data_IF_824772933703
#
_entry.id   IF_824772933703
#
_cell.length_a   1.000
_cell.length_b   1.000
_cell.length_c   1.000
_cell.angle_alpha   90.00
_cell.angle_beta   90.00
_cell.angle_gamma   90.00
#
_symmetry.space_group_name_H-M   'P 1'
#
loop_
_entity.id
_entity.type
_entity.pdbx_description
1 polymer ?
#
# COMPACT_ATOMS: atom_id res chain seq x y z
N UNK A 1 -40.33 12.36 -17.64
CA UNK A 1 -38.89 13.08 -17.65
C UNK A 1 -38.96 13.93 -15.95
N UNK A 2 -37.79 13.21 -15.15
CA UNK A 2 -37.49 14.09 -13.88
C UNK A 2 -36.44 15.14 -14.08
N UNK A 3 -36.52 16.60 -13.34
CA UNK A 3 -35.21 17.64 -13.28
C UNK A 3 -34.94 17.26 -11.59
N UNK A 4 -33.32 17.20 -11.67
CA UNK A 4 -32.50 17.22 -10.49
C UNK A 4 -31.89 18.88 -10.61
N UNK A 5 -31.57 19.34 -9.61
CA UNK A 5 -30.78 21.01 -9.58
C UNK A 5 -30.08 20.02 -8.29
N UNK A 6 -28.85 20.50 -8.68
CA UNK A 6 -27.37 20.41 -7.83
C UNK A 6 -26.89 22.13 -7.38
N UNK A 7 -26.67 22.46 -6.15
CA UNK A 7 -26.46 23.77 -5.86
C UNK A 7 -24.43 23.38 -5.82
N UNK A 8 -23.93 24.07 -6.77
CA UNK A 8 -22.28 24.24 -6.14
C UNK A 8 -21.69 25.59 -6.44
N UNK A 9 -21.04 25.51 -5.23
CA UNK A 9 -20.44 26.24 -4.46
C UNK A 9 -19.95 27.67 -5.51
N UNK A 10 -18.70 27.39 -6.12
CA UNK A 10 -18.27 28.08 -6.94
C UNK A 10 -17.69 27.60 -8.41
N UNK A 11 -17.54 28.52 -9.11
CA UNK A 11 -16.88 27.97 -10.93
C UNK A 11 -15.70 27.30 -10.97
N UNK A 12 -14.82 27.86 -10.51
CA UNK A 12 -13.51 26.14 -10.17
C UNK A 12 -14.11 25.19 -9.64
N UNK A 13 -14.74 24.69 -8.98
CA UNK A 13 -15.25 23.30 -8.72
C UNK A 13 -16.06 22.91 -9.93
N UNK A 14 -16.93 23.39 -10.45
CA UNK A 14 -17.74 23.12 -11.55
C UNK A 14 -16.88 22.60 -12.82
N UNK A 15 -15.75 23.24 -12.91
CA UNK A 15 -14.67 23.01 -13.87
C UNK A 15 -13.93 21.65 -13.91
N UNK A 16 -13.42 21.39 -12.36
CA UNK A 16 -12.84 20.37 -11.70
C UNK A 16 -14.11 19.32 -11.96
N UNK A 17 -15.70 18.94 -11.79
CA UNK A 17 -16.11 18.52 -11.78
C UNK A 17 -16.43 17.71 -13.16
N UNK A 18 -16.34 18.39 -14.37
CA UNK A 18 -16.84 18.26 -15.27
C UNK A 18 -15.07 17.83 -16.38
N UNK A 19 -13.97 18.10 -15.64
CA UNK A 19 -12.75 17.54 -16.24
C UNK A 19 -12.22 18.38 -17.39
N UNK A 20 -11.55 18.08 -17.18
CA UNK A 20 -10.98 18.83 -18.60
C UNK A 20 -11.74 18.83 -20.07
N UNK A 21 -11.95 19.62 -20.72
CA UNK A 21 -12.94 19.65 -21.80
C UNK A 21 -14.20 18.76 -21.87
N UNK A 22 -14.94 18.71 -20.17
CA UNK A 22 -15.93 18.11 -19.94
C UNK A 22 -16.16 16.84 -20.36
N UNK A 23 -14.98 15.97 -19.67
CA UNK A 23 -14.79 14.89 -20.10
C UNK A 23 -15.45 13.93 -19.11
N UNK A 24 -15.66 14.08 -17.45
CA UNK A 24 -16.27 13.68 -17.11
C UNK A 24 -17.51 13.30 -17.14
N UNK A 25 -18.09 15.02 -17.87
CA UNK A 25 -19.70 15.31 -17.56
C UNK A 25 -19.55 14.31 -19.37
N UNK A 26 -19.17 14.11 -20.03
CA UNK A 26 -19.25 13.55 -21.71
C UNK A 26 -19.97 12.14 -20.80
N UNK A 27 -18.98 11.51 -19.90
CA UNK A 27 -18.90 9.93 -19.71
C UNK A 27 -20.32 9.73 -18.98
N UNK A 28 -20.67 10.92 -18.32
CA UNK A 28 -21.42 10.28 -17.10
C UNK A 28 -22.97 10.43 -18.86
N UNK A 29 -23.20 11.41 -19.16
CA UNK A 29 -24.61 11.67 -19.77
C UNK A 29 -24.51 10.22 -20.98
N UNK A 30 -23.30 9.48 -21.29
CA UNK A 30 -22.92 8.67 -22.61
C UNK A 30 -23.68 7.44 -21.53
N UNK A 31 -23.20 6.96 -19.80
CA UNK A 31 -23.59 6.17 -19.51
C UNK A 31 -24.98 6.46 -18.96
N UNK A 32 -25.28 7.08 -19.05
CA UNK A 32 -26.82 6.76 -18.05
C UNK A 32 -27.59 7.44 -18.64
N UNK A 33 -27.63 8.48 -19.70
CA UNK A 33 -28.67 8.65 -21.24
C UNK A 33 -29.67 9.84 -20.77
N UNK A 34 -28.47 10.65 -19.74
CA UNK A 34 -29.22 11.93 -18.94
C UNK A 34 -28.52 13.20 -19.78
N UNK A 35 -29.94 14.43 -20.24
CA UNK A 35 -29.49 15.32 -19.98
C UNK A 35 -28.66 16.56 -18.65
N UNK A 36 -27.22 17.14 -19.16
CA UNK A 36 -26.81 17.71 -17.89
C UNK A 36 -26.31 18.91 -18.19
N UNK A 37 -26.87 20.17 -17.55
CA UNK A 37 -26.37 21.29 -18.14
C UNK A 37 -25.92 22.17 -16.56
N UNK A 38 -25.33 23.15 -16.87
CA UNK A 38 -24.70 23.83 -15.33
C UNK A 38 -25.16 25.90 -15.99
N UNK A 39 -25.70 26.20 -15.15
CA UNK A 39 -25.84 27.81 -15.08
C UNK A 39 -26.01 28.41 -13.58
N UNK A 40 -26.13 29.24 -13.51
CA UNK A 40 -25.86 30.11 -12.32
C UNK A 40 -25.36 29.42 -11.00
N UNK A 41 -24.16 28.63 -11.36
CA UNK A 41 -23.64 27.97 -10.54
C UNK A 41 -24.16 26.63 -9.83
N UNK A 42 -25.51 26.10 -10.75
CA UNK A 42 -25.73 24.94 -10.36
C UNK A 42 -25.94 24.08 -11.64
N UNK A 43 -26.01 22.58 -11.35
CA UNK A 43 -26.22 21.52 -12.30
C UNK A 43 -27.54 20.99 -12.31
N UNK A 44 -28.04 21.18 -13.70
CA UNK A 44 -29.23 20.39 -14.09
C UNK A 44 -29.00 19.18 -14.67
N UNK A 45 -29.69 18.35 -13.89
CA UNK A 45 -30.11 16.62 -14.59
C UNK A 45 -31.69 16.27 -15.35
N UNK A 46 -31.39 16.34 -15.95
CA UNK A 46 -32.45 16.05 -16.91
C UNK A 46 -33.03 14.77 -17.13
N UNK A 47 -33.78 13.72 -17.52
CA UNK A 47 -34.30 12.12 -17.85
C UNK A 47 -34.66 11.02 -17.04
N UNK A 48 -34.60 10.12 -17.06
CA UNK A 48 -35.68 8.78 -16.89
C UNK A 48 -35.53 8.71 -14.85
N UNK A 49 -35.89 9.03 -14.36
CA UNK A 49 -36.17 9.16 -13.06
C UNK A 49 -34.82 8.63 -12.45
N UNK A 50 -34.51 6.86 -12.45
CA UNK A 50 -33.47 6.03 -11.92
C UNK A 50 -32.23 6.51 -12.27
N UNK A 51 -32.09 7.02 -13.69
CA UNK A 51 -30.78 8.05 -14.21
C UNK A 51 -30.96 9.17 -13.78
N UNK A 52 -31.47 10.24 -13.44
CA UNK A 52 -31.87 11.20 -13.07
C UNK A 52 -30.92 11.31 -11.39
N UNK A 53 -31.40 10.19 -10.65
CA UNK A 53 -30.92 9.79 -9.25
C UNK A 53 -29.78 9.24 -9.06
N UNK A 54 -29.61 8.41 -10.01
CA UNK A 54 -27.88 8.00 -10.34
C UNK A 54 -27.05 9.02 -10.66
N UNK A 55 -27.32 9.55 -11.47
CA UNK A 55 -26.06 10.61 -11.85
C UNK A 55 -26.32 11.98 -10.97
N UNK A 56 -27.04 12.17 -9.84
CA UNK A 56 -27.28 13.15 -8.68
C UNK A 56 -26.39 12.27 -7.88
N UNK A 57 -26.66 11.15 -7.42
CA UNK A 57 -25.61 10.30 -6.30
C UNK A 57 -24.01 10.51 -6.74
N UNK A 58 -24.24 10.35 -8.22
CA UNK A 58 -22.56 10.55 -8.70
C UNK A 58 -22.00 11.86 -8.79
N UNK A 59 -22.37 13.01 -8.77
CA UNK A 59 -22.35 14.61 -8.81
C UNK A 59 -21.87 14.92 -7.33
N UNK A 60 -22.69 14.45 -6.68
CA UNK A 60 -22.58 15.07 -5.06
C UNK A 60 -21.01 14.08 -4.67
N UNK A 61 -21.30 12.68 -4.97
CA UNK A 61 -19.69 11.83 -4.22
C UNK A 61 -18.70 12.48 -5.57
N UNK A 62 -18.81 13.10 -6.30
CA UNK A 62 -17.44 13.40 -7.20
C UNK A 62 -17.14 14.96 -6.44
N UNK A 63 -18.25 15.54 -6.01
CA UNK A 63 -17.96 16.91 -4.90
C UNK A 63 -17.44 16.54 -3.80
N UNK A 64 -18.16 15.73 -2.88
CA UNK A 64 -17.52 15.05 -1.77
C UNK A 64 -15.43 14.90 -2.13
N UNK A 65 -15.36 13.91 -3.13
CA UNK A 65 -14.11 13.64 -3.18
C UNK A 65 -13.31 15.17 -3.57
N UNK A 66 -13.88 15.75 -4.02
CA UNK A 66 -13.25 17.34 -4.65
C UNK A 66 -12.83 17.79 -3.43
N UNK A 67 -13.89 17.92 -2.50
CA UNK A 67 -13.59 18.89 -1.08
C UNK A 67 -12.54 17.73 -0.34
N UNK A 68 -12.79 16.65 -0.49
CA UNK A 68 -11.83 15.90 0.30
C UNK A 68 -9.98 16.05 -0.18
N UNK A 69 -10.18 15.63 -1.29
CA UNK A 69 -8.83 15.82 -2.48
C UNK A 69 -8.40 16.79 -3.15
N UNK A 70 -8.75 17.86 -3.47
CA UNK A 70 -8.58 18.35 -3.89
C UNK A 70 -8.86 18.52 -5.65
N UNK A 71 -8.93 17.25 -5.89
CA UNK A 71 -9.00 17.05 -7.31
C UNK A 71 -9.95 15.57 -8.21
N UNK A 72 -10.78 15.79 -9.30
CA UNK A 72 -11.25 14.59 -9.61
C UNK A 72 -10.49 14.05 -10.72
N UNK A 73 -10.25 12.39 -10.63
CA UNK A 73 -9.74 11.66 -11.91
C UNK A 73 -10.57 10.96 -12.55
N UNK A 74 -10.54 10.89 -13.86
CA UNK A 74 -11.37 10.03 -14.40
C UNK A 74 -11.62 8.49 -14.24
N UNK A 75 -10.80 8.07 -13.59
CA UNK A 75 -11.01 6.98 -12.66
C UNK A 75 -12.24 6.73 -11.69
N UNK A 76 -12.19 7.61 -10.89
CA UNK A 76 -13.20 7.73 -9.57
C UNK A 76 -14.41 8.12 -10.47
N UNK A 77 -15.15 8.63 -11.72
CA UNK A 77 -15.49 8.58 -12.13
C UNK A 77 -16.48 7.48 -12.97
N UNK A 78 -15.28 6.72 -13.47
CA UNK A 78 -15.78 4.48 -14.17
C UNK A 78 -15.57 3.83 -12.94
N UNK A 79 -15.15 4.26 -11.58
CA UNK A 79 -15.94 3.72 -10.78
C UNK A 79 -17.38 3.74 -10.19
N UNK A 80 -17.70 5.05 -10.12
CA UNK A 80 -19.24 5.55 -9.24
C UNK A 80 -20.04 4.80 -10.36
N UNK A 81 -19.49 4.80 -11.52
CA UNK A 81 -20.54 4.78 -12.92
C UNK A 81 -20.69 3.07 -12.92
N UNK A 82 -19.95 2.30 -12.59
CA UNK A 82 -20.07 0.96 -12.41
C UNK A 82 -20.48 0.11 -10.74
N UNK A 83 -21.29 1.58 -9.84
CA UNK A 83 -21.87 1.02 -8.92
C UNK A 83 -21.22 0.74 -8.13
N UNK A 84 -20.28 1.23 -7.56
CA UNK A 84 -19.49 1.39 -6.08
C UNK A 84 -19.61 2.97 -5.53
N UNK A 85 -20.41 2.54 -4.54
CA UNK A 85 -20.58 4.34 -3.63
C UNK A 85 -19.23 4.35 -3.24
N UNK A 86 -19.27 5.75 -3.26
CA UNK A 86 -17.85 6.67 -2.72
C UNK A 86 -18.10 6.51 -1.10
N UNK A 87 -18.95 7.23 -1.00
CA UNK A 87 -19.11 6.97 0.67
C UNK A 87 -19.31 5.20 1.80
N UNK A 88 -18.22 5.14 1.84
CA UNK A 88 -17.85 4.45 3.12
C UNK A 88 -17.21 3.41 3.53
N UNK A 89 -16.64 2.95 3.29
CA UNK A 89 -15.53 1.86 4.00
C UNK A 89 -14.00 1.26 3.31
N UNK A 90 -13.74 2.07 2.27
CA UNK A 90 -12.70 1.73 1.50
C UNK A 90 -11.28 2.54 1.74
N UNK A 91 -11.54 3.97 1.58
CA UNK A 91 -10.64 4.78 1.18
C UNK A 91 -10.24 5.22 2.74
N UNK A 92 -10.88 5.68 4.00
CA UNK A 92 -10.38 5.97 5.29
C UNK A 92 -10.21 4.79 5.87
N UNK A 93 -10.31 3.37 5.32
CA UNK A 93 -10.09 2.17 5.98
C UNK A 93 -8.77 1.54 5.84
N UNK A 94 -7.98 1.85 4.45
CA UNK A 94 -6.63 1.99 4.25
C UNK A 94 -5.80 2.98 4.60
N UNK A 95 -6.28 4.00 5.28
CA UNK A 95 -5.07 4.67 6.13
C UNK A 95 -4.61 3.76 6.93
N UNK A 96 -3.22 4.14 6.81
CA UNK A 96 -2.12 3.49 7.84
C UNK A 96 -1.84 4.67 9.01
N UNK A 97 -2.47 4.60 9.72
CA UNK A 97 -1.92 5.19 11.16
C UNK A 97 -0.87 5.32 11.62
N UNK A 98 0.02 6.04 10.83
CA UNK A 98 1.57 6.11 11.01
C UNK A 98 1.73 7.77 11.42
N UNK A 99 1.44 8.20 12.54
CA UNK A 99 1.33 9.32 13.08
C UNK A 99 3.29 10.11 12.85
N UNK A 100 3.37 10.83 12.14
CA UNK A 100 4.18 11.73 11.44
C UNK A 100 4.19 12.63 12.46
N UNK A 101 5.25 13.86 12.54
CA UNK A 101 4.71 15.25 12.97
C UNK A 101 4.08 15.85 11.35
N UNK A 102 3.07 15.32 10.92
CA UNK A 102 2.29 16.19 9.66
C UNK A 102 1.96 15.08 8.91
N UNK A 103 1.16 14.21 9.32
CA UNK A 103 -0.04 13.37 8.19
C UNK A 103 0.07 11.65 8.14
N UNK A 104 -0.50 11.44 7.58
CA UNK A 104 -1.38 10.18 7.12
C UNK A 104 -0.68 9.54 5.95
N UNK A 105 -0.65 7.89 6.06
CA UNK A 105 0.19 6.90 5.11
C UNK A 105 -1.41 6.67 4.54
N UNK A 106 -0.90 6.69 3.25
CA UNK A 106 -2.30 6.58 2.39
C UNK A 106 -1.98 5.71 0.97
N UNK A 107 -2.70 4.69 0.47
CA UNK A 107 -2.29 3.86 -0.53
C UNK A 107 -2.45 4.88 -1.97
N UNK A 108 -1.76 4.78 -2.63
CA UNK A 108 -1.81 6.05 -3.86
C UNK A 108 -2.38 5.39 -5.28
N UNK A 109 -3.09 3.63 -5.30
CA UNK A 109 -3.65 2.69 -6.37
C UNK A 109 -4.19 2.15 -5.43
N UNK A 110 -5.07 1.14 -6.48
CA UNK A 110 -5.71 0.10 -6.26
C UNK A 110 -4.85 -0.92 -5.90
N UNK A 111 -3.50 -1.38 -6.35
CA UNK A 111 -3.01 -2.53 -5.47
C UNK A 111 -2.25 -2.35 -4.48
N UNK A 112 -2.31 -1.49 -3.95
CA UNK A 112 -1.67 -0.55 -2.86
C UNK A 112 -2.87 -0.65 -1.64
N UNK A 113 -4.04 -0.77 -1.97
CA UNK A 113 -5.06 -0.61 -1.66
C UNK A 113 -5.23 -1.74 -1.27
N UNK A 114 -5.19 -3.08 -2.22
CA UNK A 114 -5.02 -4.32 -1.97
C UNK A 114 -4.32 -4.93 -1.19
N UNK A 115 -2.94 -4.66 -1.35
CA UNK A 115 -2.06 -4.85 -0.76
C UNK A 115 -2.29 -4.55 0.77
N UNK A 116 -2.57 -3.10 1.24
CA UNK A 116 -2.29 -3.22 2.71
C UNK A 116 -3.67 -3.90 3.60
N UNK A 117 -5.11 -4.02 2.65
CA UNK A 117 -6.08 -4.64 2.99
C UNK A 117 -5.68 -6.39 3.30
N UNK A 118 -4.53 -6.92 2.51
CA UNK A 118 -4.45 -8.21 2.54
C UNK A 118 -3.71 -8.83 3.86
N UNK A 119 -2.54 -7.21 4.36
CA UNK A 119 -1.97 -7.20 4.99
C UNK A 119 -2.74 -7.48 6.80
N UNK A 120 -3.68 -6.26 6.69
CA UNK A 120 -5.00 -6.85 7.58
C UNK A 120 -5.55 -7.88 8.22
N UNK A 121 -5.82 -9.01 7.09
CA UNK A 121 -7.12 -10.07 6.99
C UNK A 121 -5.94 -11.15 7.13
N UNK A 122 -4.78 -11.56 6.89
CA UNK A 122 -3.89 -12.70 6.35
C UNK A 122 -2.74 -12.47 7.39
N UNK A 123 -2.17 -13.37 7.52
CA UNK A 123 -1.10 -13.98 8.95
C UNK A 123 0.20 -14.21 7.90
N UNK A 124 0.24 -14.53 7.21
CA UNK A 124 1.12 -14.62 5.99
C UNK A 124 0.95 -13.78 4.35
N UNK A 125 1.24 -12.79 3.97
CA UNK A 125 1.18 -12.13 2.44
C UNK A 125 2.13 -12.07 1.76
N UNK A 126 2.10 -12.00 0.12
CA UNK A 126 2.83 -12.47 -0.15
C UNK A 126 2.54 -10.82 -1.08
N UNK A 127 3.62 -10.51 -1.45
CA UNK A 127 3.73 -9.04 -2.83
C UNK A 127 4.82 -9.38 -3.70
N UNK A 128 4.42 -9.26 -4.93
CA UNK A 128 5.14 -8.88 -6.03
C UNK A 128 4.87 -7.82 -6.27
N UNK A 129 5.78 -7.27 -7.27
CA UNK A 129 5.56 -6.09 -7.26
C UNK A 129 7.22 -5.55 -8.15
N UNK A 130 7.02 -4.32 -8.91
CA UNK A 130 8.72 -4.10 -9.65
C UNK A 130 8.79 -3.21 -8.31
N UNK A 131 10.20 -2.36 -8.57
CA UNK A 131 10.52 -1.56 -7.98
C UNK A 131 10.11 0.10 -7.92
N UNK A 132 9.67 0.85 -6.62
CA UNK A 132 9.10 1.87 -6.82
C UNK A 132 7.26 1.45 -6.29
N UNK A 133 6.93 0.63 -6.35
CA UNK A 133 5.33 0.43 -6.14
C UNK A 133 5.02 0.64 -4.80
N UNK A 134 6.19 0.56 -4.00
CA UNK A 134 6.30 1.17 -2.27
C UNK A 134 5.65 -0.21 -1.71
N UNK A 135 5.77 -1.41 -2.04
CA UNK A 135 5.83 -2.65 -1.34
C UNK A 135 6.58 -2.63 0.01
N UNK A 136 7.93 -2.29 0.12
CA UNK A 136 8.44 -2.17 1.74
C UNK A 136 8.12 -1.16 2.47
N UNK A 137 7.91 0.04 1.74
CA UNK A 137 7.47 1.08 2.51
C UNK A 137 5.88 0.86 3.01
N UNK A 138 5.00 0.28 2.49
CA UNK A 138 3.80 0.17 2.87
C UNK A 138 3.64 -0.93 3.86
N UNK A 139 4.43 -2.04 4.04
CA UNK A 139 4.81 -2.75 4.86
C UNK A 139 5.45 -2.56 6.21
N UNK A 140 6.15 -1.62 6.04
CA UNK A 140 6.99 -0.93 7.54
C UNK A 140 5.86 -0.10 7.99
N UNK A 141 5.26 0.76 7.17
CA UNK A 141 3.96 1.25 7.54
C UNK A 141 2.91 1.00 8.68
N UNK A 142 2.40 -0.63 7.77
CA UNK A 142 1.87 -1.58 8.55
C UNK A 142 2.38 -1.67 9.40
N UNK A 143 3.54 -2.38 10.06
CA UNK A 143 4.79 -2.95 11.09
C UNK A 143 4.77 -1.97 12.45
N UNK A 144 4.54 -0.42 11.89
CA UNK A 144 4.33 0.74 12.64
C UNK A 144 3.37 1.12 13.78
N UNK A 145 2.04 1.14 12.58
CA UNK A 145 1.11 1.01 12.94
C UNK A 145 0.67 -0.15 13.83
N UNK A 146 0.69 -1.25 13.98
CA UNK A 146 0.48 -2.71 14.75
C UNK A 146 1.27 -2.58 15.61
N UNK A 147 2.78 -2.03 15.75
CA UNK A 147 3.61 -1.88 17.18
C UNK A 147 3.05 -0.69 17.98
N UNK A 148 2.77 0.71 17.76
CA UNK A 148 2.10 1.79 18.20
C UNK A 148 0.31 1.28 18.99
N UNK A 149 -0.15 0.41 18.43
CA UNK A 149 -1.41 -0.15 18.15
C UNK A 149 -1.45 -1.04 19.27
N UNK A 150 -0.12 -1.86 19.71
CA UNK A 150 0.24 -2.57 20.64
C UNK A 150 -0.65 -3.54 20.28
N UNK A 151 -0.66 -3.85 18.64
CA UNK A 151 -1.30 -5.17 18.24
C UNK A 151 -0.14 -6.65 18.11
N UNK A 152 1.23 -6.00 17.73
CA UNK A 152 2.33 -6.59 18.29
C UNK A 152 3.63 -5.93 19.11
N UNK A 153 4.28 -6.45 19.77
CA UNK A 153 5.26 -6.39 20.77
C UNK A 153 6.41 -5.89 20.14
N UNK A 154 6.87 -6.78 18.48
CA UNK A 154 8.03 -6.25 17.98
C UNK A 154 7.66 -6.48 16.63
N UNK A 155 8.77 -5.35 15.98
CA UNK A 155 9.03 -5.89 14.45
C UNK A 155 10.53 -6.73 13.96
N UNK A 156 10.63 -7.26 13.11
CA UNK A 156 11.29 -7.73 12.89
C UNK A 156 11.89 -7.85 11.39
N UNK A 157 12.90 -7.03 10.76
CA UNK A 157 12.92 -6.71 9.48
C UNK A 157 14.18 -7.21 8.54
N UNK A 158 13.66 -8.00 8.03
CA UNK A 158 14.40 -9.01 7.24
C UNK A 158 15.06 -8.74 5.67
N UNK A 159 16.16 -9.04 4.88
CA UNK A 159 16.45 -9.19 4.00
C UNK A 159 17.62 -10.17 3.69
N UNK A 160 17.49 -11.08 2.98
CA UNK A 160 18.75 -11.96 2.35
C UNK A 160 19.80 -11.37 1.96
N UNK A 161 21.12 -11.08 2.28
CA UNK A 161 22.15 -11.13 2.02
C UNK A 161 22.87 -11.78 0.36
N UNK A 162 22.59 -11.13 -0.49
CA UNK A 162 23.01 -11.54 -1.85
C UNK A 162 24.47 -10.61 -2.01
N UNK A 163 25.13 -11.56 -2.34
CA UNK A 163 26.46 -10.36 -3.28
C UNK A 163 26.27 -10.23 -4.22
N UNK A 164 25.15 -8.68 -4.24
CA UNK A 164 25.66 -8.25 -5.61
C UNK A 164 27.28 -7.92 -6.19
N UNK A 165 27.79 -9.12 -7.00
CA UNK A 165 28.93 -8.39 -7.47
C UNK A 165 30.08 -8.41 -6.53
N UNK A 166 29.99 -8.03 -5.18
CA UNK A 166 30.90 -8.07 -4.25
C UNK A 166 30.55 -9.11 -3.34
N UNK A 167 31.35 -9.93 -2.85
CA UNK A 167 31.30 -11.12 -1.62
C UNK A 167 31.20 -10.20 -0.55
N UNK A 168 30.54 -9.97 0.65
CA UNK A 168 30.33 -9.68 1.91
C UNK A 168 31.88 -9.44 2.12
N UNK A 169 32.71 -10.37 2.55
CA UNK A 169 34.30 -10.59 2.31
C UNK A 169 34.94 -8.88 2.18
N UNK A 170 34.43 -8.66 0.92
CA UNK A 170 35.37 -7.46 0.00
C UNK A 170 35.25 -5.95 0.82
N UNK A 171 33.73 -5.91 1.59
CA UNK A 171 33.20 -4.83 2.49
C UNK A 171 34.20 -4.22 3.38
N UNK A 172 34.71 -3.10 3.10
CA UNK A 172 35.48 -2.67 4.81
C UNK A 172 34.64 -2.60 5.67
N UNK A 173 35.26 -2.81 6.81
CA UNK A 173 34.93 -2.72 8.17
C UNK A 173 34.78 -4.34 8.95
N UNK A 174 34.06 -4.13 10.00
CA UNK A 174 33.42 -5.01 10.90
C UNK A 174 32.40 -5.82 10.16
N UNK A 175 31.61 -6.96 10.93
CA UNK A 175 30.84 -7.32 10.22
C UNK A 175 29.03 -6.76 9.72
N UNK A 176 29.07 -5.97 11.00
CA UNK A 176 28.16 -4.72 11.36
C UNK A 176 28.35 -3.53 10.59
N UNK A 177 29.42 -3.00 9.76
CA UNK A 177 29.63 -1.91 8.42
C UNK A 177 28.96 -2.59 7.27
N UNK A 178 29.50 -4.23 7.37
CA UNK A 178 29.25 -4.83 5.65
C UNK A 178 27.96 -5.31 5.64
N UNK A 179 26.66 -5.38 6.51
CA UNK A 179 25.61 -5.65 6.75
C UNK A 179 24.96 -4.53 6.02
N UNK A 180 25.12 -3.40 6.92
CA UNK A 180 24.52 -1.87 6.84
C UNK A 180 24.01 -1.50 5.46
N UNK A 181 24.65 -0.93 4.81
CA UNK A 181 24.40 -1.14 3.24
C UNK A 181 23.14 -1.85 2.69
N UNK A 182 22.99 -3.06 3.06
CA UNK A 182 21.59 -3.61 2.53
C UNK A 182 20.76 -3.15 3.31
N UNK A 183 20.62 -3.01 4.40
CA UNK A 183 19.36 -2.85 5.66
C UNK A 183 18.64 -1.55 5.48
N UNK A 184 19.95 -0.28 5.05
CA UNK A 184 19.83 1.16 4.72
C UNK A 184 18.45 1.42 4.48
N UNK A 185 17.72 0.74 3.12
CA UNK A 185 16.45 1.33 2.69
C UNK A 185 15.10 0.51 3.69
N UNK A 186 15.23 -0.16 4.27
CA UNK A 186 14.13 -0.35 6.02
C UNK A 186 14.53 0.61 6.65
N UNK A 187 15.61 1.14 7.16
CA UNK A 187 16.25 2.43 8.29
C UNK A 187 15.53 3.39 7.34
N UNK A 188 15.55 4.17 5.83
CA UNK A 188 15.40 4.86 5.77
C UNK A 188 13.89 4.90 6.22
N UNK A 189 13.01 4.19 5.44
CA UNK A 189 11.69 3.57 5.50
C UNK A 189 11.03 4.13 6.92
N UNK A 190 11.74 3.70 7.93
CA UNK A 190 11.32 3.84 9.18
C UNK A 190 11.66 4.98 9.82
N UNK A 191 12.81 5.91 9.52
CA UNK A 191 13.11 7.29 9.70
C UNK A 191 11.79 8.16 9.49
N UNK A 192 11.35 7.80 8.36
CA UNK A 192 10.33 8.49 8.08
C UNK A 192 8.88 8.21 8.52
N UNK A 193 8.49 7.73 9.58
CA UNK A 193 7.35 7.10 10.59
C UNK A 193 7.80 7.12 11.91
N UNK A 194 8.68 7.31 12.68
CA UNK A 194 9.38 7.77 13.61
C UNK A 194 10.28 8.55 13.93
N UNK A 195 10.33 8.79 15.18
CA UNK A 195 11.28 10.22 16.02
C UNK A 195 12.26 9.28 15.83
N UNK A 196 13.73 10.09 15.99
CA UNK A 196 15.25 9.31 15.61
C UNK A 196 15.19 9.20 16.78
N UNK A 197 14.77 9.76 18.03
CA UNK A 197 15.56 9.09 19.63
C UNK A 197 14.56 7.92 19.44
N UNK A 198 13.53 8.24 19.38
CA UNK A 198 12.14 6.81 19.30
C UNK A 198 12.84 5.57 18.93
N UNK A 199 13.05 5.62 17.33
CA UNK A 199 13.46 4.82 16.65
C UNK A 199 14.99 3.99 17.37
N UNK A 200 15.99 5.03 17.90
CA UNK A 200 16.84 4.44 18.07
C UNK A 200 16.91 3.67 19.59
N UNK A 201 15.75 4.45 20.26
CA UNK A 201 15.73 3.27 22.00
C UNK A 201 14.86 2.09 21.44
N UNK A 202 14.21 1.90 20.50
CA UNK A 202 13.52 0.55 20.09
C UNK A 202 14.30 -0.19 19.69
N UNK A 203 15.26 0.71 18.71
CA UNK A 203 16.31 -0.43 17.84
C UNK A 203 17.29 -1.29 18.85
N UNK A 204 17.68 -0.12 20.24
CA UNK A 204 18.95 -0.83 20.96
C UNK A 204 17.90 -1.87 22.16
N UNK A 205 16.61 -1.74 22.29
CA UNK A 205 15.77 -2.48 23.07
C UNK A 205 15.34 -4.08 22.27
N UNK A 206 16.10 -4.25 21.35
CA UNK A 206 15.65 -5.65 20.24
C UNK A 206 14.11 -5.20 20.18
N UNK A 207 13.61 -4.41 20.10
CA UNK A 207 11.46 -3.85 20.09
C UNK A 207 11.87 -3.82 18.40
N UNK A 208 12.59 -3.82 17.63
CA UNK A 208 12.82 -3.45 16.39
C UNK A 208 14.32 -3.82 16.02
N UNK A 209 14.22 -5.25 15.05
CA UNK A 209 15.20 -5.89 14.87
C UNK A 209 15.67 -5.43 12.97
N UNK A 210 16.78 -5.10 12.98
CA UNK A 210 16.66 -5.43 11.49
C UNK A 210 17.91 -5.97 11.30
N UNK A 211 17.80 -7.72 11.01
CA UNK A 211 18.99 -8.42 10.70
C UNK A 211 19.02 -9.15 9.58
N UNK A 212 19.95 -9.96 8.56
CA UNK A 212 19.88 -10.51 7.97
C UNK A 212 19.13 -12.24 7.70
N UNK A 213 19.05 -12.49 6.35
CA UNK A 213 18.28 -13.65 6.64
C UNK A 213 18.32 -15.39 7.61
N UNK A 214 19.92 -15.00 7.55
CA UNK A 214 20.88 -16.07 8.07
C UNK A 214 20.62 -16.05 9.96
N UNK A 215 19.88 -14.93 10.43
CA UNK A 215 19.63 -14.77 11.96
C UNK A 215 18.57 -15.56 12.27
N UNK A 216 18.08 -15.67 11.02
CA UNK A 216 16.61 -16.24 11.90
C UNK A 216 16.16 -17.45 11.49
N UNK A 217 17.55 -18.38 11.77
CA UNK A 217 17.22 -19.76 12.10
C UNK A 217 16.91 -20.23 13.56
N UNK A 218 16.62 -21.00 13.68
CA UNK A 218 16.25 -21.65 15.21
C UNK A 218 15.35 -20.36 15.82
N UNK A 219 14.81 -19.40 15.46
CA UNK A 219 13.78 -18.42 15.87
C UNK A 219 12.18 -18.87 16.25
N UNK A 220 11.64 -18.84 16.46
CA UNK A 220 10.47 -18.44 16.49
C UNK A 220 9.71 -17.06 17.25
N UNK A 221 9.04 -16.53 16.34
CA UNK A 221 8.22 -14.79 16.55
C UNK A 221 6.94 -14.89 16.90
N UNK A 222 6.91 -14.80 18.11
CA UNK A 222 5.16 -14.63 18.76
C UNK A 222 5.23 -13.44 18.57
N UNK A 223 3.72 -13.05 18.81
CA UNK A 223 3.72 -11.52 18.86
C UNK A 223 4.37 -10.28 17.99
N UNK A 224 4.71 -10.85 17.09
CA UNK A 224 5.86 -10.23 16.26
C UNK A 224 5.11 -9.58 14.27
N UNK A 225 5.49 -8.56 14.42
CA UNK A 225 5.37 -8.40 12.77
C UNK A 225 6.46 -8.24 11.67
N UNK A 226 6.42 -9.59 11.05
CA UNK A 226 7.74 -9.58 10.17
C UNK A 226 8.03 -9.46 8.93
N UNK A 227 9.15 -9.32 8.61
CA UNK A 227 8.55 -8.58 6.76
C UNK A 227 9.94 -8.78 6.64
N UNK A 228 10.32 -10.00 5.07
CA UNK A 228 11.08 -10.47 4.26
C UNK A 228 11.41 -9.58 2.80
N UNK A 229 11.79 -8.52 2.90
CA UNK A 229 12.62 -7.73 1.67
C UNK A 229 13.23 -8.28 0.15
N UNK A 230 13.24 -8.16 -0.40
CA UNK A 230 13.96 -8.83 -1.48
C UNK A 230 13.65 -10.39 -1.29
N UNK A 231 12.56 -10.14 -1.46
CA UNK A 231 12.44 -11.75 -0.84
C UNK A 231 12.62 -12.70 -2.40
N UNK A 232 13.18 -12.31 -3.79
CA UNK A 232 13.61 -13.11 -4.88
C UNK A 232 14.87 -13.44 -4.82
N UNK A 233 15.31 -13.05 -3.63
CA UNK A 233 16.45 -13.46 -4.01
C UNK A 233 16.88 -14.90 -2.37
N UNK A 234 15.81 -15.01 -2.14
CA UNK A 234 15.92 -16.52 -1.56
C UNK A 234 15.82 -17.96 -2.47
N UNK A 235 17.06 -18.50 -1.59
CA UNK A 235 16.63 -19.84 -1.80
C UNK A 235 15.18 -20.47 -1.62
N UNK A 236 14.67 -21.58 -2.24
CA UNK A 236 13.51 -22.20 -1.31
C UNK A 236 13.84 -23.00 -0.27
N UNK A 237 14.72 -23.23 -0.05
CA UNK A 237 15.66 -24.06 1.34
C UNK A 237 15.33 -22.58 2.50
N UNK A 238 15.74 -21.60 1.80
CA UNK A 238 15.77 -20.38 3.10
C UNK A 238 14.15 -19.75 2.99
N UNK A 239 13.51 -19.83 2.38
CA UNK A 239 11.86 -19.34 2.38
C UNK A 239 11.13 -20.14 3.16
N UNK A 240 11.83 -21.87 3.04
CA UNK A 240 10.76 -22.86 4.34
C UNK A 240 11.06 -22.34 5.47
N UNK A 241 12.67 -21.94 5.50
CA UNK A 241 12.89 -21.98 7.04
C UNK A 241 12.50 -21.00 7.34
N UNK A 242 12.27 -19.68 6.70
CA UNK A 242 11.61 -18.46 6.83
C UNK A 242 10.15 -18.22 7.44
N UNK A 243 9.18 -18.86 6.82
CA UNK A 243 7.59 -18.87 6.82
C UNK A 243 7.54 -19.83 7.84
N UNK A 244 8.61 -20.97 8.35
CA UNK A 244 8.38 -21.46 9.82
C UNK A 244 9.05 -20.99 11.12
N UNK A 245 9.01 -19.93 10.66
CA UNK A 245 9.52 -19.04 11.86
C UNK A 245 8.68 -18.51 12.57
N UNK A 246 7.32 -17.72 11.58
CA UNK A 246 6.19 -17.50 12.20
C UNK A 246 5.30 -18.19 13.55
N UNK A 247 5.61 -17.21 14.60
CA UNK A 247 4.27 -17.81 16.08
C UNK A 247 3.01 -17.62 15.79
N UNK A 248 2.62 -17.50 17.35
CA UNK A 248 1.54 -17.50 17.50
C UNK A 248 1.06 -15.46 17.50
N UNK A 249 0.08 -15.54 17.28
CA UNK A 249 -0.06 -13.41 17.44
C UNK A 249 1.14 -12.37 16.19
N UNK A 250 1.93 -13.35 15.21
CA UNK A 250 2.35 -12.55 14.44
C UNK A 250 1.52 -12.56 13.34
N UNK A 251 2.37 -12.04 12.16
CA UNK A 251 2.12 -11.32 10.64
C UNK A 251 3.12 -11.47 10.39
N UNK A 252 3.27 -11.71 8.97
CA UNK A 252 4.62 -12.02 8.16
C UNK A 252 3.57 -11.71 6.31
N UNK A 253 5.28 -10.48 6.29
CA UNK A 253 5.36 -9.83 4.75
C UNK A 253 5.80 -10.03 4.12
N UNK A 254 6.12 -10.78 2.92
CA UNK A 254 6.80 -11.11 2.08
C UNK A 254 7.20 -10.42 0.49
N UNK A 255 8.20 -9.92 0.82
CA UNK A 255 8.04 -8.94 -0.64
C UNK A 255 9.26 -8.59 -1.50
N UNK A 256 9.16 -8.94 -2.60
CA UNK A 256 9.66 -9.01 -3.60
C UNK A 256 9.74 -8.34 -5.21
N UNK A 257 10.49 -8.48 -6.15
CA UNK A 257 10.78 -8.42 -7.84
C UNK A 257 11.00 -9.68 -8.43
N UNK A 258 10.00 -10.38 -8.93
CA UNK A 258 10.70 -11.99 -9.78
C UNK A 258 11.43 -11.36 -10.41
N UNK A 259 11.69 -10.01 -11.09
CA UNK A 259 12.52 -9.77 -12.56
C UNK A 259 13.53 -9.29 -11.98
N UNK A 260 13.96 -9.45 -10.87
CA UNK A 260 15.06 -8.76 -10.22
C UNK A 260 15.65 -9.97 -9.15
N UNK A 261 16.06 -11.08 -10.05
CA UNK A 261 16.89 -12.28 -9.29
C UNK A 261 18.37 -12.10 -9.15
N UNK A 262 18.88 -12.10 -8.16
CA UNK A 262 20.52 -11.80 -8.26
C UNK A 262 20.75 -13.35 -7.86
N UNK A 263 20.14 -14.11 -7.36
CA UNK A 263 20.54 -15.85 -7.60
C UNK A 263 21.37 -16.27 -8.56
N UNK A 264 22.68 -17.51 -8.01
CA UNK A 264 23.17 -17.81 -9.10
C UNK A 264 22.09 -18.63 -10.05
N UNK A 265 22.47 -18.88 -11.69
CA UNK A 265 21.80 -19.37 -12.53
C UNK A 265 21.18 -20.39 -12.37
N UNK A 266 21.65 -21.06 -11.78
CA UNK A 266 21.11 -22.74 -10.95
C UNK A 266 20.31 -23.15 -9.95
N UNK A 267 20.20 -22.05 -9.71
CA UNK A 267 18.64 -21.33 -7.98
C UNK A 267 17.62 -20.98 -8.29
N UNK A 268 16.97 -22.20 -8.12
CA UNK A 268 15.24 -21.58 -8.17
C UNK A 268 15.12 -20.46 -6.97
N UNK A 269 14.13 -19.41 -6.99
CA UNK A 269 13.70 -18.65 -6.23
C UNK A 269 12.89 -19.08 -5.17
N UNK A 270 13.12 -18.69 -4.36
CA UNK A 270 11.98 -19.55 -3.17
C UNK A 270 10.84 -18.55 -2.63
N UNK A 271 11.08 -17.54 -3.31
CA UNK A 271 9.76 -16.36 -3.63
C UNK A 271 8.85 -17.33 -4.68
N UNK A 272 9.47 -17.52 -5.81
CA UNK A 272 8.55 -17.71 -7.05
C UNK A 272 8.23 -19.57 -6.62
N UNK A 273 8.89 -20.15 -5.80
CA UNK A 273 8.55 -21.54 -5.19
C UNK A 273 7.46 -21.97 -4.29
N UNK A 274 7.79 -21.08 -3.33
CA UNK A 274 6.50 -20.01 -2.29
C UNK A 274 5.19 -19.86 -3.06
N UNK A 275 5.05 -18.79 -4.13
CA UNK A 275 4.05 -18.72 -4.53
C UNK A 275 3.44 -19.25 -5.97
N UNK A 276 3.29 -20.17 -5.81
CA UNK A 276 3.75 -21.37 -6.70
C UNK A 276 2.67 -22.51 -5.68
N UNK A 277 3.86 -22.96 -5.19
CA UNK A 277 2.89 -23.99 -3.89
C UNK A 277 1.79 -23.55 -2.68
N UNK A 278 1.78 -21.98 -2.78
CA UNK A 278 0.75 -21.59 -1.88
C UNK A 278 -0.31 -21.03 -2.03
N UNK A 279 0.09 -20.27 -3.43
CA UNK A 279 -0.95 -19.54 -3.93
C UNK A 279 -2.12 -20.22 -4.35
N UNK A 280 -2.80 -19.39 -3.71
CA UNK A 280 -4.70 -20.08 -3.80
C UNK A 280 -5.25 -19.31 -4.83
#
# INVERSE_FOLDING_TARGET
>A
MSRSTIAVVDSKRLLELFGPRDQHLRKIRAALDVGISARDGEIHIEGEDAAVHRATEIFESLDQSLQDQGTVTGQIVDRLLNGSSLSEKLIHQESIEVHRPGGHIVPRSSGQADYVRAIRQSDIVFCEGPAGCGKTFLAVAMAVSALRQEHVTKIVLVRPAVEAGESLGFLPGDLQAKINPYLRPLLDALREMMDFDLLKKLTEQDVIEMIPLAYMRGRTLNDAFIILDEAQNTTAAQMKMFLTRLGVGSKMVISGDTTQIDLPPNRKSGLIDAMERLGT
#
